data_IF_667321730831
#
_entry.id   IF_667321730831
#
_cell.length_a   1.000
_cell.length_b   1.000
_cell.length_c   1.000
_cell.angle_alpha   90.00
_cell.angle_beta   90.00
_cell.angle_gamma   90.00
#
_symmetry.space_group_name_H-M   'P 1'
#
loop_
_entity.id
_entity.type
_entity.pdbx_description
1 polymer ?
#
# COMPACT_ATOMS: atom_id res chain seq x y z
N UNK A 1 0.43 14.53 -9.43
CA UNK A 1 0.34 13.36 -9.02
C UNK A 1 -0.62 12.11 -9.69
N UNK A 2 0.02 11.06 -9.85
CA UNK A 2 -0.14 10.23 -10.19
C UNK A 2 -0.58 9.13 -9.23
N UNK A 3 -1.81 8.65 -8.31
CA UNK A 3 -2.66 7.86 -8.22
C UNK A 3 -2.39 6.22 -9.36
N UNK A 4 -2.10 5.13 -8.45
CA UNK A 4 -1.90 4.10 -9.14
C UNK A 4 -2.61 2.90 -8.11
N UNK A 5 -3.92 2.18 -8.75
CA UNK A 5 -4.59 1.71 -8.21
C UNK A 5 -4.62 0.14 -8.76
N UNK A 6 -4.08 -0.82 -7.82
CA UNK A 6 -4.07 -2.62 -8.46
C UNK A 6 -5.28 -2.87 -7.37
N UNK A 7 -5.53 -4.00 -7.81
CA UNK A 7 -6.56 -4.99 -7.28
C UNK A 7 -6.23 -6.28 -7.66
N UNK A 8 -5.49 -6.86 -7.08
CA UNK A 8 -5.46 -8.56 -6.92
C UNK A 8 -6.10 -9.76 -6.15
N UNK A 9 -7.26 -10.23 -6.72
CA UNK A 9 -7.85 -10.86 -6.61
C UNK A 9 -7.76 -12.77 -6.99
N UNK A 10 -7.64 -13.71 -5.95
CA UNK A 10 -7.73 -14.92 -5.97
C UNK A 10 -8.99 -15.44 -5.28
N UNK A 11 -9.55 -16.20 -6.25
CA UNK A 11 -10.70 -16.80 -5.38
C UNK A 11 -10.50 -17.82 -4.73
N UNK A 12 -11.58 -18.33 -3.77
CA UNK A 12 -11.17 -19.07 -2.65
C UNK A 12 -10.46 -18.65 -1.45
N UNK A 13 -9.32 -17.19 -1.80
CA UNK A 13 -7.80 -17.30 -0.66
C UNK A 13 -8.68 -16.38 0.32
N UNK A 14 -8.20 -16.76 1.79
CA UNK A 14 -8.80 -16.65 3.16
C UNK A 14 -7.65 -15.95 3.39
N UNK A 15 -6.92 -15.06 2.50
CA UNK A 15 -5.52 -14.59 3.87
C UNK A 15 -6.18 -13.51 5.03
N UNK A 16 -5.38 -14.08 5.85
CA UNK A 16 -4.95 -13.10 7.22
C UNK A 16 -3.99 -11.91 7.37
N UNK A 17 -3.57 -11.35 6.37
CA UNK A 17 -2.39 -10.81 6.11
C UNK A 17 -1.91 -10.85 4.72
N UNK A 18 -1.42 -9.43 4.55
CA UNK A 18 -0.59 -9.27 3.25
C UNK A 18 0.83 -10.31 2.76
N UNK A 19 1.14 -10.71 3.74
CA UNK A 19 1.85 -11.82 3.26
C UNK A 19 1.62 -13.14 3.06
N UNK A 20 0.81 -13.29 3.81
CA UNK A 20 -0.19 -14.61 3.43
C UNK A 20 -0.90 -14.50 2.32
N UNK A 21 -1.26 -13.32 1.46
CA UNK A 21 -1.75 -12.96 0.38
C UNK A 21 -0.83 -13.26 -0.57
N UNK A 22 0.46 -12.59 -0.75
CA UNK A 22 1.17 -12.60 -1.44
C UNK A 22 2.54 -13.29 -2.07
N UNK A 23 3.12 -14.12 -0.11
CA UNK A 23 3.97 -14.97 -0.28
C UNK A 23 4.38 -16.11 0.63
N UNK A 24 2.89 -16.28 1.28
CA UNK A 24 3.09 -17.97 2.08
C UNK A 24 3.05 -18.73 0.82
N UNK A 25 3.48 -19.64 0.61
CA UNK A 25 3.97 -20.77 0.01
C UNK A 25 4.81 -20.91 -1.12
N UNK A 26 5.43 -19.82 -0.87
CA UNK A 26 6.31 -19.61 -2.41
C UNK A 26 7.65 -18.97 -1.98
N UNK A 27 8.61 -19.37 -3.19
CA UNK A 27 10.10 -19.43 -2.52
C UNK A 27 10.49 -17.93 -2.12
N UNK A 28 9.76 -16.76 -2.56
CA UNK A 28 9.55 -15.81 -1.59
C UNK A 28 8.93 -15.76 -0.53
N UNK A 29 8.79 -16.86 0.50
CA UNK A 29 8.02 -16.63 1.87
C UNK A 29 9.09 -16.26 2.82
N UNK A 30 10.20 -16.72 3.16
CA UNK A 30 11.28 -16.68 4.02
C UNK A 30 12.19 -15.36 3.86
N UNK A 31 11.74 -14.98 2.08
CA UNK A 31 12.32 -13.77 1.91
C UNK A 31 11.55 -12.25 2.14
N UNK A 32 10.06 -12.97 2.80
CA UNK A 32 8.85 -11.92 3.20
C UNK A 32 8.80 -10.90 2.22
N UNK A 33 9.18 -11.83 0.66
CA UNK A 33 8.85 -10.72 -0.49
C UNK A 33 8.96 -9.22 -0.64
N UNK A 34 10.05 -9.30 -0.34
CA UNK A 34 10.87 -8.14 0.13
C UNK A 34 11.08 -7.45 -1.25
N UNK A 35 11.01 -7.41 -1.71
CA UNK A 35 11.63 -6.75 -3.41
C UNK A 35 10.40 -5.77 -3.53
N UNK A 36 9.20 -6.07 -4.00
CA UNK A 36 8.21 -4.99 -4.28
C UNK A 36 8.03 -3.99 -3.01
N UNK A 37 7.92 -4.53 -2.26
CA UNK A 37 7.71 -3.89 -0.12
C UNK A 37 9.30 -3.09 -0.22
N UNK A 38 10.61 -3.75 -0.59
CA UNK A 38 11.51 -2.61 -0.16
C UNK A 38 11.69 -1.61 -1.06
N UNK A 39 11.32 -2.14 -2.83
CA UNK A 39 11.09 -0.99 -3.59
C UNK A 39 10.38 0.09 -3.41
N UNK A 40 9.10 -0.35 -2.96
CA UNK A 40 7.76 1.04 -2.35
C UNK A 40 8.85 1.88 -0.82
N UNK A 41 9.48 0.96 -0.33
CA UNK A 41 9.88 1.56 0.68
C UNK A 41 11.01 2.47 0.57
N UNK A 42 11.63 2.20 -0.38
CA UNK A 42 12.50 2.77 -1.24
C UNK A 42 12.35 4.21 -1.89
N UNK A 43 11.57 4.34 -2.43
CA UNK A 43 10.22 5.71 -3.14
C UNK A 43 10.00 6.33 -2.29
N UNK A 44 9.33 5.99 -0.86
CA UNK A 44 8.76 6.60 -0.02
C UNK A 44 10.18 7.48 0.37
N UNK A 45 11.06 6.78 0.78
CA UNK A 45 12.54 7.35 1.51
C UNK A 45 13.04 8.56 0.56
N UNK A 46 12.74 8.28 -1.13
CA UNK A 46 13.34 9.16 -1.37
C UNK A 46 12.78 10.37 -2.29
N UNK A 47 11.18 10.22 -1.48
CA UNK A 47 10.13 11.39 -1.60
C UNK A 47 9.08 11.18 -3.04
N UNK A 48 9.32 10.08 -4.05
CA UNK A 48 9.34 9.60 -4.95
C UNK A 48 7.37 9.31 -4.82
N UNK A 49 7.56 8.70 -3.87
CA UNK A 49 5.90 7.95 -3.52
C UNK A 49 5.16 8.88 -2.21
N UNK A 50 4.59 9.54 -2.50
CA UNK A 50 3.90 10.32 -1.35
C UNK A 50 2.89 9.70 0.03
N UNK A 51 2.06 8.70 -0.51
CA UNK A 51 1.36 7.43 -0.05
C UNK A 51 1.58 6.18 -0.45
N UNK A 52 1.16 5.44 0.10
CA UNK A 52 0.93 3.89 -0.30
C UNK A 52 0.11 3.05 0.39
N UNK A 53 -0.90 2.67 0.80
CA UNK A 53 -1.98 1.96 1.14
C UNK A 53 -2.09 0.39 0.55
N UNK A 54 -2.07 -0.72 1.48
CA UNK A 54 -2.44 -1.79 1.38
C UNK A 54 -3.75 -2.82 2.12
N UNK A 55 -4.78 -2.45 1.63
CA UNK A 55 -6.05 -3.49 1.71
C UNK A 55 -6.59 -4.63 1.94
N UNK A 56 -6.84 -5.43 2.62
CA UNK A 56 -7.05 -6.90 2.37
C UNK A 56 -8.77 -6.37 2.17
N UNK A 57 -9.34 -7.22 1.30
CA UNK A 57 -11.01 -6.88 1.06
C UNK A 57 -11.47 -8.72 0.96
N UNK A 58 -13.06 -8.30 0.88
CA UNK A 58 -13.72 -9.57 0.34
C UNK A 58 -12.85 -11.08 1.13
N UNK A 59 -12.80 -11.17 2.77
CA UNK A 59 -12.06 -11.79 3.45
C UNK A 59 -10.60 -12.51 2.87
N UNK A 60 -9.96 -11.48 3.02
CA UNK A 60 -8.79 -12.30 2.30
C UNK A 60 -8.50 -12.55 0.73
N UNK A 61 -9.80 -13.07 -0.04
CA UNK A 61 -9.47 -12.78 -1.25
C UNK A 61 -9.16 -11.98 -2.48
N UNK A 62 -9.27 -10.67 -1.81
CA UNK A 62 -8.53 -9.29 -2.48
C UNK A 62 -7.46 -8.98 -1.98
N UNK A 63 -6.54 -8.28 -2.85
CA UNK A 63 -5.70 -7.44 -1.94
C UNK A 63 -5.79 -5.82 -2.65
N UNK A 64 -6.42 -5.13 -2.64
CA UNK A 64 -5.66 -3.61 -3.01
C UNK A 64 -4.65 -2.71 -2.89
N UNK A 65 -3.98 -2.68 -3.59
CA UNK A 65 -3.06 -1.76 -3.32
C UNK A 65 -3.20 -0.39 -4.00
N UNK A 66 -2.88 0.48 -3.24
CA UNK A 66 -3.43 2.21 -4.07
C UNK A 66 -1.63 2.83 -3.66
N UNK A 67 -1.14 3.60 -4.59
CA UNK A 67 0.16 4.14 -4.40
C UNK A 67 0.11 5.78 -5.06
N UNK A 68 0.86 6.42 -4.60
CA UNK A 68 0.44 7.71 -5.18
C UNK A 68 1.85 8.45 -4.89
N UNK A 69 2.39 8.37 -6.60
CA UNK A 69 3.57 9.14 -6.99
C UNK A 69 3.43 10.54 -6.69
N UNK A 70 4.67 10.96 -6.07
CA UNK A 70 4.47 12.86 -6.61
C UNK A 70 4.05 13.35 -8.01
N UNK A 71 4.89 13.28 -8.95
CA UNK A 71 4.50 13.23 -10.43
C UNK A 71 4.79 11.67 -11.57
N UNK A 72 4.62 12.30 -12.83
CA UNK A 72 4.46 10.72 -13.71
C UNK A 72 6.02 10.74 -14.02
N UNK A 73 6.87 11.46 -13.51
CA UNK A 73 8.37 10.70 -14.01
C UNK A 73 8.20 9.74 -13.01
N UNK A 74 8.68 10.11 -11.49
CA UNK A 74 8.30 8.76 -10.49
C UNK A 74 7.59 7.88 -10.73
N UNK A 75 6.01 8.12 -11.25
CA UNK A 75 5.47 7.04 -11.50
C UNK A 75 5.75 5.61 -12.84
N UNK A 76 6.54 6.45 -14.09
CA UNK A 76 7.28 6.25 -14.73
C UNK A 76 8.35 5.15 -14.59
N UNK A 77 9.14 5.69 -14.13
CA UNK A 77 10.43 5.22 -13.53
C UNK A 77 10.39 3.84 -12.47
N UNK A 78 9.28 3.78 -11.67
CA UNK A 78 9.00 3.11 -10.87
C UNK A 78 8.02 1.52 -11.83
N UNK A 79 7.58 1.95 -12.79
CA UNK A 79 7.00 0.84 -13.56
C UNK A 79 8.16 0.44 -14.62
N UNK A 80 9.48 0.70 -14.59
CA UNK A 80 10.47 0.18 -15.39
C UNK A 80 11.38 -0.77 -14.28
N UNK A 81 10.73 -0.56 -13.42
CA UNK A 81 11.90 -1.22 -11.88
C UNK A 81 12.04 -2.81 -12.64
N UNK A 82 13.48 -3.77 -12.71
CA UNK A 82 13.40 -5.06 -12.68
C UNK A 82 12.46 -5.80 -11.44
N UNK A 83 12.28 -5.34 -10.41
CA UNK A 83 11.67 -5.87 -9.32
C UNK A 83 10.37 -5.88 -9.32
N UNK A 84 9.77 -4.54 -10.07
CA UNK A 84 8.44 -4.72 -10.66
C UNK A 84 8.03 -5.15 -11.43
N UNK A 85 8.38 -5.14 -12.81
CA UNK A 85 8.25 -6.35 -13.61
C UNK A 85 8.60 -7.76 -13.37
N UNK A 86 9.59 -8.49 -12.25
CA UNK A 86 9.58 -9.91 -12.22
C UNK A 86 8.85 -10.23 -10.90
N UNK A 87 8.28 -8.97 -9.93
CA UNK A 87 7.06 -9.78 -9.72
C UNK A 87 5.88 -9.54 -10.37
N UNK A 88 5.37 -8.91 -11.04
CA UNK A 88 4.57 -8.86 -12.30
C UNK A 88 4.05 -9.82 -12.93
N UNK A 89 5.27 -10.65 -13.40
CA UNK A 89 5.40 -12.07 -13.83
C UNK A 89 5.39 -13.27 -12.98
N UNK A 90 5.68 -13.08 -11.70
CA UNK A 90 5.57 -14.32 -10.64
C UNK A 90 4.04 -14.64 -10.33
N UNK A 91 3.19 -13.27 -10.42
CA UNK A 91 1.70 -13.33 -10.01
C UNK A 91 0.99 -13.57 -11.64
N UNK A 92 1.44 -12.87 -12.78
CA UNK A 92 0.73 -13.45 -13.93
C UNK A 92 0.71 -14.94 -14.26
N UNK A 93 0.99 -15.64 -13.51
CA UNK A 93 1.73 -17.47 -13.52
C UNK A 93 0.18 -18.17 -12.36
N UNK A 94 -0.01 -17.23 -12.08
CA UNK A 94 -1.11 -17.64 -10.67
C UNK A 94 -2.85 -17.35 -11.10
N UNK A 95 -3.54 -18.01 -11.04
CA UNK A 95 -5.49 -17.84 -11.43
C UNK A 95 -5.56 -16.66 -10.56
N UNK A 96 -4.97 -15.41 -11.10
CA UNK A 96 -5.06 -13.93 -10.39
C UNK A 96 -6.22 -13.17 -11.62
N UNK A 97 -7.05 -12.46 -10.64
CA UNK A 97 -7.47 -11.62 -11.31
C UNK A 97 -6.74 -10.26 -10.98
N UNK A 98 -5.91 -9.37 -11.92
CA UNK A 98 -5.68 -8.32 -12.06
C UNK A 98 -6.41 -7.11 -12.26
N UNK A 99 -6.89 -6.06 -11.83
CA UNK A 99 -7.12 -5.04 -12.20
C UNK A 99 -6.45 -3.99 -12.01
N UNK A 100 -6.49 -2.75 -12.77
CA UNK A 100 -5.26 -1.47 -12.48
C UNK A 100 -6.53 -0.81 -12.83
N UNK A 101 -5.73 1.14 -12.18
CA UNK A 101 -6.57 1.98 -12.87
C UNK A 101 -5.25 3.39 -12.24
N UNK A 102 -5.58 4.17 -13.24
CA UNK A 102 -4.54 4.76 -13.31
C UNK A 102 -5.15 6.41 -13.55
N UNK A 103 -5.39 7.11 -11.96
CA UNK A 103 -5.55 8.66 -13.12
C UNK A 103 -4.54 9.50 -11.94
N UNK A 104 -4.60 11.28 -12.75
CA UNK A 104 -4.11 11.97 -12.02
C UNK A 104 -4.80 12.83 -11.06
N UNK A 105 -4.27 13.29 -10.43
CA UNK A 105 -4.98 14.60 -9.08
C UNK A 105 -3.99 15.84 -8.94
N UNK A 106 -4.97 16.75 -9.09
CA UNK A 106 -3.87 18.13 -8.89
C UNK A 106 -3.33 18.73 -7.31
N UNK A 107 -4.08 18.17 -6.50
CA UNK A 107 -3.87 18.60 -4.94
C UNK A 107 -3.65 17.95 -4.25
N UNK A 108 -2.55 17.84 -3.15
CA UNK A 108 -2.30 17.01 -2.40
C UNK A 108 -3.32 17.05 -1.27
N UNK A 109 -4.40 18.11 -1.11
CA UNK A 109 -5.52 18.31 0.30
C UNK A 109 -6.60 17.26 0.69
N UNK A 110 -6.48 16.55 -0.67
CA UNK A 110 -7.59 14.99 -0.87
C UNK A 110 -6.96 13.77 -0.22
N UNK A 111 -5.59 14.21 0.12
CA UNK A 111 -5.09 12.58 0.46
C UNK A 111 -4.84 13.02 2.46
N UNK A 112 -5.13 14.11 2.68
CA UNK A 112 -4.77 14.53 4.07
C UNK A 112 -6.13 14.41 4.47
N UNK A 113 -6.97 14.45 4.08
CA UNK A 113 -8.47 14.60 4.66
C UNK A 113 -8.55 13.11 5.14
N UNK A 114 -8.20 11.89 4.43
CA UNK A 114 -8.55 10.94 5.08
C UNK A 114 -7.56 10.35 5.93
N UNK A 115 -6.15 10.47 5.61
CA UNK A 115 -5.24 10.46 7.35
C UNK A 115 -5.52 10.92 8.21
N UNK A 116 -6.44 12.18 8.16
CA UNK A 116 -6.75 13.64 9.22
C UNK A 116 -7.76 12.63 9.67
N UNK A 117 -9.14 12.14 9.15
CA UNK A 117 -10.23 11.41 9.42
C UNK A 117 -9.97 9.81 9.87
N UNK A 118 -9.01 9.26 9.47
CA UNK A 118 -8.74 8.34 10.41
C UNK A 118 -8.18 8.28 11.89
N UNK A 119 -7.10 9.16 11.60
CA UNK A 119 -6.46 10.18 13.10
C UNK A 119 -7.55 10.42 13.95
N UNK A 120 -8.72 11.53 13.58
CA UNK A 120 -9.79 11.61 14.17
C UNK A 120 -10.68 10.82 14.69
N UNK A 121 -11.05 10.15 13.70
CA UNK A 121 -11.80 8.42 13.91
C UNK A 121 -11.17 7.89 15.21
N UNK A 122 -9.78 7.54 15.23
CA UNK A 122 -8.97 7.17 16.16
C UNK A 122 -9.26 7.41 17.37
N UNK A 123 -9.44 8.78 18.04
CA UNK A 123 -9.91 9.29 18.83
C UNK A 123 -11.27 9.61 19.37
N UNK A 124 -11.94 8.72 18.48
CA UNK A 124 -13.99 8.88 18.62
C UNK A 124 -14.56 8.37 20.10
N UNK A 125 -13.80 7.23 20.35
CA UNK A 125 -13.88 6.58 21.68
C UNK A 125 -12.81 6.55 22.67
N UNK A 126 -11.78 7.43 22.65
CA UNK A 126 -10.76 7.46 23.81
C UNK A 126 -11.42 8.53 25.04
N UNK A 127 -11.23 8.49 25.84
CA UNK A 127 -11.21 9.17 27.16
C UNK A 127 -9.99 10.02 26.97
N UNK A 128 -10.19 11.32 27.70
CA UNK A 128 -9.02 12.65 27.54
C UNK A 128 -7.80 12.36 27.71
N UNK A 129 -7.59 11.33 28.61
CA UNK A 129 -6.24 11.10 29.03
C UNK A 129 -5.32 10.56 28.13
N UNK A 130 -6.12 9.20 27.68
CA UNK A 130 -5.79 7.93 26.28
C UNK A 130 -5.86 8.92 24.88
N UNK A 131 -6.75 10.55 24.68
CA UNK A 131 -6.50 11.20 23.80
C UNK A 131 -4.85 11.81 24.12
N UNK A 132 -4.80 12.24 25.14
CA UNK A 132 -3.48 13.34 25.86
C UNK A 132 -2.08 12.25 25.14
N UNK A 133 -2.03 10.78 25.70
CA UNK A 133 -1.33 10.06 25.70
C UNK A 133 -0.67 9.92 24.16
N UNK A 134 -1.69 9.78 23.45
CA UNK A 134 -2.15 9.38 22.03
C UNK A 134 -0.99 10.62 20.99
N UNK A 135 -1.88 11.64 21.43
CA UNK A 135 -1.03 12.97 21.14
C UNK A 135 0.09 12.85 21.35
N UNK A 136 0.81 12.89 22.97
CA UNK A 136 2.30 12.69 22.73
C UNK A 136 3.32 11.60 21.75
N UNK A 137 2.48 10.48 22.04
CA UNK A 137 2.95 9.85 21.16
C UNK A 137 3.41 10.36 19.77
N UNK A 138 2.06 10.44 19.46
CA UNK A 138 2.46 10.86 17.64
C UNK A 138 3.63 12.28 17.99
N UNK A 139 3.27 13.13 18.89
CA UNK A 139 4.38 14.00 18.76
C UNK A 139 5.65 13.92 18.88
N UNK A 140 6.41 12.64 19.47
CA UNK A 140 7.61 12.10 19.80
C UNK A 140 8.34 10.71 19.06
N UNK A 141 7.28 10.91 17.85
CA UNK A 141 7.91 9.82 16.43
C UNK A 141 8.67 11.28 15.54
N UNK A 142 10.09 11.28 16.00
CA UNK A 142 10.93 11.89 15.40
C UNK A 142 11.94 11.77 15.39
#
# INVERSE_FOLDING_TARGET
MIVYKQEFTEEGKNAKSIQDFWYRGSEFEESGGTGIRGLARQYMRERKVVDRRLILKNNGCTLEITTIFRDKDCFDTFMQEDLHNDARQFFHSRSWRITAEIYEIADELSIRSEGLTHIIKSFANLSLEEIKNKIAQLAKGR
#
